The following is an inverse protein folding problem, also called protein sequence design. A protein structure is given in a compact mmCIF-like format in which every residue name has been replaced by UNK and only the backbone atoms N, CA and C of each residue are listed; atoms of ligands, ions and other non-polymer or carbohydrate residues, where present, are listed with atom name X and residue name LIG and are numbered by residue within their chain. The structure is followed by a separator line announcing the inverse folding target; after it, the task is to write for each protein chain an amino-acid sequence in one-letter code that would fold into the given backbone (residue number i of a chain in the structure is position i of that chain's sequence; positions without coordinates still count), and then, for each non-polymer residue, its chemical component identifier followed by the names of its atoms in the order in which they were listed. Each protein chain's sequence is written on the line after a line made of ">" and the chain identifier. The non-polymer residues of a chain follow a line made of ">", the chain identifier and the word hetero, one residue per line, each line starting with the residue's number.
data_IF_943964536252
#
_entry.id   IF_943964536252
#
_cell.length_a   1.000
_cell.length_b   1.000
_cell.length_c   1.000
_cell.angle_alpha   90.00
_cell.angle_beta   90.00
_cell.angle_gamma   90.00
#
_symmetry.space_group_name_H-M   'P 1'
#
loop_
_entity.id
_entity.type
_entity.pdbx_description
1 polymer ?
#
# COMPACT_ATOMS: atom_id res chain seq x y z
N UNK A 1 2.02 -6.34 -12.23
CA UNK A 1 1.36 -5.03 -12.63
C UNK A 1 2.99 -4.25 -13.10
N UNK A 2 2.60 -3.36 -13.91
CA UNK A 2 4.02 -2.32 -14.60
C UNK A 2 3.95 -1.51 -13.84
N UNK A 3 5.30 -0.84 -13.81
CA UNK A 3 6.10 0.04 -12.79
C UNK A 3 5.03 1.40 -12.81
N UNK A 4 4.76 1.79 -14.31
CA UNK A 4 4.17 2.98 -14.64
C UNK A 4 2.42 2.79 -13.65
N UNK A 5 1.91 1.53 -13.45
CA UNK A 5 0.48 1.03 -13.73
C UNK A 5 0.54 1.35 -11.41
N UNK A 6 1.60 1.41 -11.10
CA UNK A 6 1.94 1.40 -9.68
C UNK A 6 1.73 2.64 -9.35
N UNK A 7 2.76 3.69 -10.04
CA UNK A 7 2.78 5.02 -9.70
C UNK A 7 1.46 5.84 -10.18
N UNK A 8 0.76 5.29 -10.40
CA UNK A 8 -0.99 5.89 -10.88
C UNK A 8 -2.01 5.53 -9.71
N UNK A 9 -1.17 4.62 -8.64
CA UNK A 9 -1.89 4.15 -7.47
C UNK A 9 -1.73 5.96 -6.56
N UNK A 10 -2.87 5.54 -5.87
CA UNK A 10 -3.33 6.83 -4.78
C UNK A 10 -1.87 6.92 -4.06
N UNK A 11 -1.18 7.94 -4.13
CA UNK A 11 0.00 8.56 -2.69
C UNK A 11 -0.41 9.35 -1.59
N UNK A 12 0.27 10.01 -0.89
CA UNK A 12 0.20 11.06 0.46
C UNK A 12 1.28 10.76 0.92
N UNK A 13 1.81 12.09 0.84
CA UNK A 13 2.49 12.21 2.81
C UNK A 13 2.08 12.09 3.43
N UNK A 14 2.89 10.98 4.75
CA UNK A 14 2.52 11.00 5.61
C UNK A 14 2.47 11.89 6.92
N UNK A 15 1.75 12.41 7.48
CA UNK A 15 1.84 13.61 8.60
C UNK A 15 1.31 13.06 9.90
N UNK A 16 2.23 12.84 10.48
CA UNK A 16 2.56 12.53 11.94
C UNK A 16 1.53 13.42 13.22
N UNK A 17 0.32 13.44 12.69
CA UNK A 17 -0.35 13.84 13.96
C UNK A 17 -0.31 13.84 14.89
N UNK A 18 0.29 14.72 16.02
CA UNK A 18 0.35 14.15 17.62
C UNK A 18 -1.12 13.98 18.27
N UNK A 19 -1.11 12.81 18.15
CA UNK A 19 -2.46 12.41 18.79
C UNK A 19 -2.45 12.16 20.23
N UNK A 20 -2.23 12.58 21.11
CA UNK A 20 -2.87 12.44 22.27
C UNK A 20 -3.90 11.44 22.24
N UNK A 21 -3.43 10.39 22.77
CA UNK A 21 -4.76 9.66 23.64
C UNK A 21 -5.69 8.88 22.82
N UNK A 22 -5.62 8.48 21.72
CA UNK A 22 -7.00 7.40 20.83
C UNK A 22 -6.18 6.09 20.45
N UNK A 23 -7.09 5.70 21.35
CA UNK A 23 -7.01 4.06 21.14
C UNK A 23 -7.86 3.59 20.01
N UNK A 24 -7.32 3.59 18.17
CA UNK A 24 -8.31 3.02 17.37
C UNK A 24 -6.85 2.52 16.61
N UNK A 25 -7.17 1.03 15.85
CA UNK A 25 -6.39 0.65 15.05
C UNK A 25 -6.23 1.04 13.80
N UNK A 26 -5.45 2.48 13.55
CA UNK A 26 -5.37 2.90 12.37
C UNK A 26 -3.91 2.11 12.24
N UNK A 27 -3.41 1.81 11.30
CA UNK A 27 -2.06 1.02 10.77
C UNK A 27 -1.61 1.99 10.88
N UNK A 28 -0.48 2.46 11.79
CA UNK A 28 0.66 3.25 11.62
C UNK A 28 2.08 3.25 11.34
N UNK A 29 2.11 1.70 11.33
CA UNK A 29 2.93 0.65 10.67
C UNK A 29 3.13 0.46 9.42
N UNK A 30 4.11 -0.05 8.63
CA UNK A 30 4.17 -0.54 7.25
C UNK A 30 4.33 -2.32 7.48
N UNK A 31 3.32 -3.04 6.81
CA UNK A 31 3.50 -4.53 7.45
C UNK A 31 4.45 -4.88 6.38
N UNK A 32 5.23 -4.32 5.40
CA UNK A 32 6.25 -5.06 4.74
C UNK A 32 7.79 -4.64 5.66
N UNK A 33 8.13 -3.63 5.62
CA UNK A 33 9.19 -3.55 5.90
C UNK A 33 9.06 -3.30 8.30
N UNK A 34 7.62 -3.52 8.63
CA UNK A 34 7.62 -3.50 9.72
C UNK A 34 8.23 -2.30 10.48
N UNK A 35 8.20 -1.33 9.91
CA UNK A 35 8.77 0.50 10.79
C UNK A 35 7.36 1.49 10.54
N UNK A 36 7.58 2.40 11.96
CA UNK A 36 6.25 3.24 12.44
C UNK A 36 6.54 4.53 10.20
N UNK A 37 5.19 4.89 10.35
CA UNK A 37 5.75 5.97 9.17
C UNK A 37 5.57 6.68 9.69
N UNK A 38 6.69 7.66 9.50
CA UNK A 38 7.36 9.14 9.87
C UNK A 38 6.86 10.10 8.85
N UNK A 39 6.69 11.51 9.73
CA UNK A 39 6.41 12.76 9.01
C UNK A 39 7.18 13.10 7.91
N UNK A 40 6.65 12.93 6.57
CA UNK A 40 7.16 13.39 5.17
C UNK A 40 7.31 12.14 4.51
N UNK A 41 7.10 11.32 4.72
CA UNK A 41 7.25 10.08 4.04
C UNK A 41 6.04 9.14 3.02
N UNK A 42 6.66 9.67 2.03
CA UNK A 42 5.52 9.32 0.74
C UNK A 42 5.11 7.45 1.37
N UNK A 43 3.54 7.52 1.52
CA UNK A 43 2.62 6.48 1.82
C UNK A 43 1.99 6.30 0.82
N UNK A 44 1.58 4.95 0.13
CA UNK A 44 0.79 4.29 -0.90
C UNK A 44 -0.50 4.09 -0.20
N UNK A 45 -1.65 4.23 -0.59
CA UNK A 45 -3.00 3.84 -0.57
C UNK A 45 -3.30 3.20 -1.46
N UNK A 46 -3.73 1.49 -0.99
CA UNK A 46 -4.58 0.77 -1.82
C UNK A 46 -5.75 0.90 -2.47
N UNK A 47 -6.57 1.36 -3.52
CA UNK A 47 -7.62 1.78 -3.55
C UNK A 47 -8.57 0.55 -3.18
N UNK A 48 -8.72 0.05 -3.26
CA UNK A 48 -9.74 -1.44 -2.64
C UNK A 48 -9.94 -1.34 -1.70
N UNK A 49 -8.62 -2.33 -1.11
CA UNK A 49 -8.67 -2.34 0.20
C UNK A 49 -8.53 -1.00 1.43
N UNK A 50 -8.14 0.14 0.89
CA UNK A 50 -7.39 1.01 1.85
C UNK A 50 -6.29 0.54 3.00
N UNK A 51 -5.44 -0.06 2.91
CA UNK A 51 -4.27 -0.72 3.51
C UNK A 51 -3.62 0.12 2.73
N UNK A 52 -2.48 1.23 3.68
CA UNK A 52 -1.46 2.06 3.49
C UNK A 52 -0.11 1.19 3.73
N UNK A 53 0.87 1.27 3.07
CA UNK A 53 2.61 0.67 3.11
C UNK A 53 3.61 2.54 3.01
N UNK A 54 4.39 2.32 3.00
CA UNK A 54 5.66 3.35 2.41
C UNK A 54 5.41 2.79 0.65
N UNK A 55 5.14 4.07 0.18
CA UNK A 55 5.67 3.64 -1.35
C UNK A 55 6.98 3.07 -1.97
N UNK A 56 7.79 2.81 -1.20
CA UNK A 56 8.80 2.11 -2.11
C UNK A 56 9.04 0.66 -1.56
N UNK A 57 8.40 0.81 -0.60
CA UNK A 57 8.07 -0.73 -0.02
C UNK A 57 6.84 -1.86 -1.26
N UNK A 58 5.38 -0.99 -0.94
CA UNK A 58 4.52 -1.70 -1.75
C UNK A 58 4.89 -1.84 -3.16
N UNK A 59 5.46 -0.85 -3.50
CA UNK A 59 5.78 -0.86 -5.06
C UNK A 59 6.73 -1.46 -5.42
N UNK A 60 7.80 -1.95 -4.81
CA UNK A 60 8.64 -3.34 -4.86
C UNK A 60 7.65 -4.43 -5.05
N UNK A 61 7.03 -4.50 -3.74
CA UNK A 61 5.86 -5.57 -3.78
C UNK A 61 5.36 -5.90 -5.27
N UNK A 62 4.39 -4.99 -5.18
CA UNK A 62 2.88 -4.84 -6.38
C UNK A 62 4.13 -4.92 -8.05
N UNK A 63 4.90 -4.64 -8.54
CA UNK A 63 5.81 -5.56 -9.56
C UNK A 63 5.88 -6.90 -9.57
N UNK A 64 5.85 -7.67 -8.31
CA UNK A 64 6.12 -9.41 -8.19
C UNK A 64 4.61 -9.36 -7.97
N UNK A 65 3.73 -9.04 -7.11
CA UNK A 65 2.72 -9.41 -6.37
C UNK A 65 1.52 -8.33 -6.56
N UNK A 66 0.49 -8.59 -7.01
CA UNK A 66 0.09 -7.50 -7.48
C UNK A 66 -0.99 -7.68 -6.63
N UNK A 67 -0.54 -7.99 -5.22
CA UNK A 67 -2.14 -7.96 -4.39
C UNK A 67 -1.30 -6.84 -2.93
N UNK A 68 -2.48 -7.24 -2.46
CA UNK A 68 -2.26 -6.60 -0.79
C UNK A 68 -1.94 -7.56 -0.15
N UNK A 69 -0.02 -7.14 0.63
CA UNK A 69 0.52 -7.92 1.47
C UNK A 69 -0.42 -8.41 2.95
N UNK A 70 -1.74 -7.78 3.26
CA UNK A 70 -2.42 -7.53 4.21
C UNK A 70 -3.29 -8.95 4.06
N UNK A 71 -4.52 -8.09 2.99
CA UNK A 71 -5.92 -9.06 2.67
C UNK A 71 -5.89 -9.32 1.74
N UNK A 72 -4.85 -9.64 0.45
CA UNK A 72 -4.82 -10.04 -0.46
C UNK A 72 -5.94 -9.94 -1.90
N UNK A 73 -6.13 -8.55 -1.89
CA UNK A 73 -7.06 -7.83 -2.50
C UNK A 73 -6.29 -7.27 -3.75
N UNK A 74 -6.93 -7.26 -4.56
CA UNK A 74 -5.71 -6.67 -6.30
C UNK A 74 -5.63 -5.51 -5.53
N UNK A 75 -4.22 -5.00 -6.27
CA UNK A 75 -4.34 -3.77 -6.73
C UNK A 75 -4.80 -2.74 -7.17
N UNK A 76 -5.25 -3.17 -8.40
CA UNK A 76 -5.45 -2.45 -9.73
C UNK A 76 -6.76 -2.44 -9.58
N UNK A 77 -7.69 -1.18 -9.87
CA UNK A 77 -8.94 -1.00 -10.02
C UNK A 77 -9.38 -2.06 -11.36
N UNK A 78 -9.68 -3.43 -11.38
CA UNK A 78 -10.52 -4.13 -12.03
C UNK A 78 -10.39 -4.10 -13.05
N UNK A 79 -9.06 -5.14 -13.77
CA UNK A 79 -9.05 -6.05 -14.92
C UNK A 79 -8.75 -6.99 -14.49
N UNK A 80 -9.69 -8.29 -14.65
CA UNK A 80 -9.61 -9.29 -15.10
C UNK A 80 -8.88 -9.70 -16.24
N UNK A 81 -7.62 -10.65 -16.32
CA UNK A 81 -7.61 -11.51 -16.93
C UNK A 81 -6.00 -11.85 -17.69
N UNK A 82 -5.21 -12.07 -18.24
CA UNK A 82 -5.55 -14.74 -17.62
C UNK A 82 -3.88 -14.27 -18.15
N UNK A 83 -3.15 -15.40 -17.54
CA UNK A 83 -2.03 -16.46 -17.55
C UNK A 83 -1.57 -16.76 -16.62
N UNK A 84 -2.42 -18.42 -16.07
CA UNK A 84 -1.68 -19.47 -15.26
C UNK A 84 -2.19 -20.20 -16.46
N UNK A 85 -1.07 -20.43 -17.61
CA UNK A 85 -0.90 -21.50 -18.47
C UNK A 85 0.08 -22.54 -18.06
N UNK A 86 -0.21 -23.21 -17.50
CA UNK A 86 0.14 -24.58 -17.32
C UNK A 86 -0.89 -25.53 -16.55
#
# INVERSE_FOLDING_TARGET
>A
MSEDDVQKLPCYDYSAKEKENSTCFQVLDCAICLEDFKMGEKCRLLPLCKHSFHAECVDSWLLRNPICPVCRTGAGSGESESDLGC
#
